data_IF_982847066759
#
_entry.id   IF_982847066759
#
_cell.length_a   1.000
_cell.length_b   1.000
_cell.length_c   1.000
_cell.angle_alpha   90.00
_cell.angle_beta   90.00
_cell.angle_gamma   90.00
#
_symmetry.space_group_name_H-M   'P 1'
#
loop_
_entity.id
_entity.type
_entity.pdbx_description
1 polymer ?
#
# COMPACT_ATOMS: atom_id res chain seq x y z
N UNK A 1 15.08 8.27 11.60
CA UNK A 1 14.56 8.12 9.98
C UNK A 1 12.96 8.55 10.53
N UNK A 2 11.81 9.05 9.47
CA UNK A 2 10.38 8.53 10.08
C UNK A 2 10.04 8.41 9.13
N UNK A 3 9.01 7.81 9.13
CA UNK A 3 8.23 7.05 7.72
C UNK A 3 7.76 7.72 6.57
N UNK A 4 7.78 8.93 7.14
CA UNK A 4 7.61 9.83 5.63
C UNK A 4 8.71 10.04 4.89
N UNK A 5 10.15 9.70 5.65
CA UNK A 5 11.25 9.87 4.39
C UNK A 5 11.55 8.30 4.39
N UNK A 6 11.37 7.58 5.08
CA UNK A 6 12.10 6.04 4.50
C UNK A 6 10.77 5.77 3.21
N UNK A 7 9.68 6.16 3.13
CA UNK A 7 8.87 5.94 1.86
C UNK A 7 9.36 7.17 0.90
N UNK A 8 9.85 8.04 0.90
CA UNK A 8 9.91 8.97 0.02
C UNK A 8 9.97 8.86 -1.43
N UNK A 9 10.42 7.83 -1.68
CA UNK A 9 10.99 7.37 -3.56
C UNK A 9 9.87 6.96 -4.07
N UNK A 10 8.72 5.95 -3.10
CA UNK A 10 7.43 5.10 -3.71
C UNK A 10 6.44 6.50 -3.49
N UNK A 11 6.46 7.35 -2.61
CA UNK A 11 5.16 8.41 -2.67
C UNK A 11 5.76 9.12 -3.83
N UNK A 12 7.03 9.58 -4.56
CA UNK A 12 7.09 10.64 -5.33
C UNK A 12 6.29 10.01 -6.54
N UNK A 13 6.91 8.62 -6.82
CA UNK A 13 6.41 7.97 -8.18
C UNK A 13 4.77 8.09 -8.15
N UNK A 14 4.49 7.72 -6.25
CA UNK A 14 2.91 7.15 -7.06
C UNK A 14 1.75 8.95 -6.70
N UNK A 15 2.67 10.10 -6.76
CA UNK A 15 2.12 11.31 -6.38
C UNK A 15 1.92 11.60 -7.91
N UNK A 16 2.79 11.36 -8.65
CA UNK A 16 3.47 11.64 -9.94
C UNK A 16 1.91 11.58 -11.04
N UNK A 17 1.33 10.30 -10.55
CA UNK A 17 0.44 9.71 -12.01
C UNK A 17 -0.56 9.94 -11.57
N UNK A 18 -0.83 10.56 -9.77
CA UNK A 18 -2.42 10.49 -9.52
C UNK A 18 -2.22 12.09 -9.96
N UNK A 19 -1.41 13.01 -10.21
CA UNK A 19 -1.90 13.95 -10.05
C UNK A 19 -1.83 14.69 -11.44
N UNK A 20 -1.84 13.64 -12.19
CA UNK A 20 -2.23 14.06 -14.30
C UNK A 20 -3.17 14.44 -14.25
N UNK A 21 -3.56 15.38 -15.22
CA UNK A 21 -4.43 16.18 -15.48
C UNK A 21 -5.73 15.03 -15.96
N UNK A 22 -5.05 14.20 -16.56
CA UNK A 22 -6.46 12.92 -16.82
C UNK A 22 -5.33 11.33 -16.40
N UNK A 23 -6.24 10.94 -15.39
CA UNK A 23 -5.70 9.45 -14.58
C UNK A 23 -5.47 8.20 -16.08
N UNK A 24 -4.13 7.96 -16.56
CA UNK A 24 -3.70 6.85 -16.70
C UNK A 24 -4.08 5.65 -15.90
N UNK A 25 -5.19 4.91 -16.42
CA UNK A 25 -5.26 3.67 -15.78
C UNK A 25 -4.07 2.71 -15.95
N UNK A 26 -3.56 2.52 -17.15
CA UNK A 26 -2.65 1.79 -17.49
C UNK A 26 -1.04 1.87 -17.01
N UNK A 27 -1.09 3.04 -16.80
CA UNK A 27 0.37 3.40 -16.49
C UNK A 27 0.76 3.51 -15.20
N UNK A 28 -0.43 3.69 -14.16
CA UNK A 28 -1.04 3.48 -12.95
C UNK A 28 -0.77 2.29 -12.63
N UNK A 29 -1.11 1.13 -13.32
CA UNK A 29 -1.05 -0.20 -13.35
C UNK A 29 0.24 -0.71 -13.35
N UNK A 30 0.61 -0.57 -14.34
CA UNK A 30 2.51 -0.61 -14.35
C UNK A 30 3.65 0.20 -13.07
N UNK A 31 2.90 1.13 -12.37
CA UNK A 31 3.45 1.79 -11.45
C UNK A 31 3.33 0.93 -10.05
N UNK A 32 1.98 0.80 -9.79
CA UNK A 32 1.61 -0.15 -8.58
C UNK A 32 1.88 -1.68 -8.61
N UNK A 33 2.54 -2.24 -9.94
CA UNK A 33 3.34 -3.55 -10.01
C UNK A 33 4.51 -3.08 -9.78
N UNK A 34 4.92 -2.12 -10.06
CA UNK A 34 6.61 -1.59 -9.97
C UNK A 34 6.76 -1.27 -8.61
N UNK A 35 5.97 -0.59 -8.03
CA UNK A 35 6.03 -0.53 -6.28
C UNK A 35 5.72 -1.77 -5.46
N UNK A 36 5.78 -3.45 -5.82
CA UNK A 36 5.81 -4.46 -5.26
C UNK A 36 4.47 -4.77 -4.76
N UNK A 37 3.31 -3.75 -5.26
CA UNK A 37 1.84 -3.96 -4.41
C UNK A 37 0.76 -5.52 -4.90
N UNK A 38 1.61 -6.27 -6.17
CA UNK A 38 1.43 -7.18 -6.60
C UNK A 38 0.10 -7.34 -7.43
N UNK A 39 -0.31 -8.15 -8.31
CA UNK A 39 -1.43 -8.15 -9.40
C UNK A 39 -2.54 -8.17 -8.59
N UNK A 40 -3.15 -8.57 -8.05
CA UNK A 40 -4.22 -8.87 -7.48
C UNK A 40 -4.84 -7.44 -6.63
N UNK A 41 -3.93 -6.79 -5.53
CA UNK A 41 -4.44 -5.61 -5.06
C UNK A 41 -4.47 -4.84 -6.01
N UNK A 42 -3.81 -4.22 -7.23
CA UNK A 42 -3.65 -3.61 -7.90
C UNK A 42 -5.06 -3.76 -9.05
N UNK A 43 -5.43 -4.68 -8.93
CA UNK A 43 -6.84 -4.87 -10.12
C UNK A 43 -7.55 -4.50 -9.13
N UNK A 44 -7.80 -4.35 -7.90
CA UNK A 44 -8.84 -4.17 -7.02
C UNK A 44 -8.52 -2.77 -6.81
N UNK A 45 -7.48 -1.87 -6.74
CA UNK A 45 -7.24 -0.58 -6.92
C UNK A 45 -7.40 0.09 -7.77
N UNK A 46 -7.56 -0.75 -8.88
CA UNK A 46 -8.39 -0.17 -10.89
C UNK A 46 -10.10 -0.13 -10.12
N UNK A 47 -10.39 -1.41 -10.55
CA UNK A 47 -11.45 -1.18 -10.13
C UNK A 47 -12.09 -0.45 -9.27
N UNK A 48 -11.90 0.10 -8.39
CA UNK A 48 -12.26 0.94 -7.64
C UNK A 48 -12.09 2.50 -7.98
N UNK A 49 -10.99 2.92 -8.53
CA UNK A 49 -10.41 4.19 -9.05
C UNK A 49 -11.63 4.02 -10.75
N UNK A 50 -11.76 3.07 -11.36
CA UNK A 50 -12.78 3.55 -12.72
C UNK A 50 -13.62 3.76 -12.41
N UNK A 51 -14.29 3.73 -10.94
CA UNK A 51 -15.23 3.86 -10.27
C UNK A 51 -15.66 5.62 -9.85
N UNK A 52 -13.91 5.74 -9.41
CA UNK A 52 -14.42 7.21 -8.74
C UNK A 52 -14.26 8.44 -9.65
N UNK A 53 -15.37 9.19 -9.51
CA UNK A 53 -15.31 10.56 -10.20
C UNK A 53 -14.36 11.40 -10.01
N UNK A 54 -14.84 12.47 -9.60
CA UNK A 54 -13.64 13.64 -9.89
C UNK A 54 -12.60 14.17 -8.85
N UNK A 55 -12.34 12.66 -8.13
CA UNK A 55 -11.16 12.39 -6.49
C UNK A 55 -10.63 11.15 -6.86
N UNK A 56 -9.92 10.87 -7.66
CA UNK A 56 -9.29 9.78 -7.91
C UNK A 56 -7.69 9.34 -6.33
N UNK A 57 -6.96 10.79 -6.14
CA UNK A 57 -6.13 10.59 -5.26
C UNK A 57 -7.18 9.74 -3.84
N UNK A 58 -8.31 10.63 -3.58
CA UNK A 58 -8.98 10.12 -2.05
C UNK A 58 -9.35 8.94 -2.30
N UNK A 59 -10.09 8.46 -3.92
CA UNK A 59 -10.48 7.07 -3.82
C UNK A 59 -9.09 6.07 -3.46
N UNK A 60 -8.11 6.56 -4.13
CA UNK A 60 -6.89 5.44 -4.45
C UNK A 60 -6.61 5.14 -2.98
N UNK A 61 -6.50 6.56 -2.41
CA UNK A 61 -6.28 6.47 -0.56
C UNK A 61 -7.22 5.53 0.14
N UNK A 62 -8.66 5.91 -0.11
CA UNK A 62 -9.32 5.43 1.03
C UNK A 62 -9.47 3.84 0.74
N UNK A 63 -9.36 3.39 -0.42
CA UNK A 63 -9.38 1.80 -0.83
C UNK A 63 -7.95 0.88 -0.05
N UNK A 64 -6.83 1.72 -0.30
CA UNK A 64 -5.30 1.44 0.31
C UNK A 64 -5.78 1.35 1.38
N UNK A 65 -6.35 2.06 2.14
CA UNK A 65 -6.95 2.03 3.69
C UNK A 65 -7.93 0.64 4.11
N UNK A 66 -9.00 0.50 3.46
CA UNK A 66 -9.76 -0.60 3.18
C UNK A 66 -8.98 -2.09 3.31
N UNK A 67 -7.89 -1.78 2.23
CA UNK A 67 -7.36 -3.22 2.09
C UNK A 67 -6.35 -3.87 3.32
N UNK A 68 -5.67 -2.59 3.96
CA UNK A 68 -4.66 -2.65 5.46
C UNK A 68 -5.67 -2.76 6.13
N UNK A 69 -6.65 -1.79 6.53
CA UNK A 69 -7.96 -2.13 7.51
C UNK A 69 -7.72 -3.80 7.89
N UNK A 70 -8.31 -4.01 9.46
CA UNK A 70 -8.48 -5.36 9.82
C UNK A 70 -7.72 -6.75 9.84
N UNK A 71 -6.66 -5.78 8.82
CA UNK A 71 -4.95 -6.85 8.65
C UNK A 71 -3.90 -6.90 10.39
N UNK A 72 -4.29 -5.59 10.78
CA UNK A 72 -4.00 -5.86 12.06
C UNK A 72 -3.92 -6.63 13.07
N UNK A 73 -3.29 -7.56 13.00
CA UNK A 73 -2.89 -8.40 14.56
C UNK A 73 -2.36 -7.34 14.99
N UNK A 74 -3.23 -7.15 16.19
CA UNK A 74 -2.61 -6.58 17.28
C UNK A 74 -1.54 -7.16 18.21
N UNK A 75 -0.54 -6.96 18.88
CA UNK A 75 0.42 -7.58 19.30
C UNK A 75 0.09 -7.76 20.43
N UNK A 76 -0.21 -8.98 20.32
CA UNK A 76 -1.11 -10.10 21.46
C UNK A 76 0.32 -10.30 22.95
N UNK A 77 -0.07 -9.74 23.66
CA UNK A 77 0.95 -9.61 24.25
C UNK A 77 1.52 -11.22 25.25
N UNK A 78 2.21 -11.67 25.57
CA UNK A 78 2.71 -12.82 26.05
C UNK A 78 1.49 -12.95 27.25
N UNK A 79 0.96 -14.50 27.68
CA UNK A 79 0.37 -14.21 28.50
C UNK A 79 1.14 -14.70 29.78
N UNK A 80 2.53 -15.03 30.16
CA UNK A 80 3.30 -15.11 30.90
C UNK A 80 4.74 -14.31 30.44
N UNK A 81 5.50 -14.40 31.64
CA UNK A 81 6.79 -14.00 31.34
C UNK A 81 7.99 -14.89 31.44
N UNK A 82 9.17 -14.80 31.00
CA UNK A 82 9.53 -14.09 29.82
C UNK A 82 8.16 -14.15 28.55
N UNK A 83 8.09 -13.02 27.89
CA UNK A 83 7.72 -13.37 26.34
C UNK A 83 8.77 -13.78 25.44
N UNK A 84 8.76 -14.35 24.71
CA UNK A 84 9.98 -14.96 23.79
C UNK A 84 9.48 -14.80 22.34
N UNK A 85 9.85 -14.27 21.82
CA UNK A 85 9.87 -13.78 20.45
C UNK A 85 10.70 -14.66 19.29
N UNK A 86 9.95 -15.74 18.73
CA UNK A 86 11.03 -16.30 17.86
C UNK A 86 10.99 -16.02 16.59
N UNK A 87 12.28 -15.04 16.16
CA UNK A 87 11.74 -14.92 14.81
C UNK A 87 11.76 -15.69 13.64
N UNK A 88 11.46 -15.95 12.29
CA UNK A 88 12.15 -16.79 11.32
C UNK A 88 12.22 -16.08 10.21
N UNK A 89 12.92 -16.89 9.15
CA UNK A 89 13.46 -15.95 7.67
C UNK A 89 13.99 -16.87 7.30
N UNK A 90 14.88 -16.39 6.14
CA UNK A 90 15.88 -16.92 5.09
C UNK A 90 16.74 -15.93 5.19
N UNK A 91 18.21 -16.66 4.62
CA UNK A 91 19.42 -15.36 4.72
C UNK A 91 18.71 -14.61 4.22
N UNK A 92 19.17 -13.43 4.81
CA UNK A 92 19.30 -11.73 3.81
C UNK A 92 18.19 -11.20 4.16
N UNK A 93 17.08 -11.57 4.50
CA UNK A 93 15.87 -11.27 4.49
C UNK A 93 15.73 -10.29 5.33
#
# INVERSE_FOLDING_TARGET
MGLRETLARTRQLLSRLITAKTLNLEELEAALISADVGARATAQLLERLSRAGENPQAALEQEIIRLLSGTERGNRPAPETPAVIMIVGVNGS
#
